data_IF_488550082819
#
_entry.id   IF_488550082819
#
_cell.length_a   1.000
_cell.length_b   1.000
_cell.length_c   1.000
_cell.angle_alpha   90.00
_cell.angle_beta   90.00
_cell.angle_gamma   90.00
#
_symmetry.space_group_name_H-M   'P 1'
#
loop_
_entity.id
_entity.type
_entity.pdbx_description
1 polymer ?
#
# COMPACT_ATOMS: atom_id res chain seq x y z
N UNK A 1 -8.07 11.20 19.93
CA UNK A 1 -6.79 10.95 19.13
C UNK A 1 -6.99 9.53 19.37
N UNK A 2 -7.28 8.35 18.38
CA UNK A 2 -7.34 7.10 18.95
C UNK A 2 -5.89 6.78 18.61
N UNK A 3 -5.07 6.03 19.59
CA UNK A 3 -3.45 5.93 19.55
C UNK A 3 -4.00 4.09 19.16
N UNK A 4 -3.79 4.28 17.97
CA UNK A 4 -3.57 2.85 17.41
C UNK A 4 -1.88 2.77 17.61
N UNK A 5 -1.82 1.95 18.82
CA UNK A 5 -0.25 1.05 18.91
C UNK A 5 -0.31 -0.01 17.15
N UNK A 6 0.55 0.23 16.86
CA UNK A 6 0.54 -0.26 15.37
C UNK A 6 0.75 -1.70 16.11
N UNK A 7 2.08 -1.97 16.99
CA UNK A 7 2.91 -2.99 17.22
C UNK A 7 1.88 -4.10 17.53
N UNK A 8 0.64 -3.89 18.30
CA UNK A 8 -0.04 -5.10 18.73
C UNK A 8 -1.03 -5.99 17.38
N UNK A 9 -1.54 -5.14 16.31
CA UNK A 9 -2.01 -5.89 15.67
C UNK A 9 -1.19 -6.58 14.25
N UNK A 10 0.00 -5.67 14.12
CA UNK A 10 0.82 -6.13 13.04
C UNK A 10 1.39 -7.75 13.14
N UNK A 11 1.48 -8.76 13.75
CA UNK A 11 1.45 -10.39 13.59
C UNK A 11 0.67 -11.24 13.49
N UNK A 12 -0.99 -10.27 13.96
CA UNK A 12 -2.28 -10.85 13.24
C UNK A 12 -2.54 -10.82 12.27
N UNK A 13 -1.85 -9.44 11.09
CA UNK A 13 -2.03 -8.93 10.16
C UNK A 13 -1.08 -9.87 9.45
N UNK A 14 0.51 -10.24 9.72
CA UNK A 14 0.93 -10.85 8.76
C UNK A 14 0.79 -12.53 8.74
N UNK A 15 0.23 -12.88 10.07
CA UNK A 15 -0.65 -14.59 9.95
C UNK A 15 -1.87 -14.66 8.92
N UNK A 16 -2.48 -13.51 9.12
CA UNK A 16 -3.62 -13.67 8.04
C UNK A 16 -2.94 -14.16 6.43
N UNK A 17 -1.75 -12.68 6.27
CA UNK A 17 -1.43 -13.09 5.01
C UNK A 17 -0.37 -14.39 4.84
N UNK A 18 0.30 -15.09 5.57
CA UNK A 18 0.90 -16.18 5.49
C UNK A 18 0.02 -16.91 5.12
N UNK A 19 -1.16 -17.36 6.13
CA UNK A 19 -1.64 -18.11 5.49
C UNK A 19 -2.88 -17.73 4.36
N UNK A 20 -2.53 -16.92 3.56
CA UNK A 20 -3.23 -16.92 2.13
C UNK A 20 -4.92 -16.23 2.34
N UNK A 21 -5.51 -15.99 4.06
CA UNK A 21 -6.35 -15.39 4.25
C UNK A 21 -7.03 -14.35 3.63
N UNK A 22 -5.56 -13.45 3.25
CA UNK A 22 -5.52 -12.11 2.52
C UNK A 22 -4.72 -12.60 1.87
N UNK A 23 -4.99 -12.42 0.32
CA UNK A 23 -4.40 -11.62 -0.65
C UNK A 23 -4.00 -10.13 -0.55
N UNK A 24 -2.96 -9.64 -0.32
CA UNK A 24 -2.10 -8.56 -0.35
C UNK A 24 -2.35 -7.46 -1.88
N UNK A 25 -1.86 -8.05 -3.00
CA UNK A 25 -1.90 -8.00 -4.17
C UNK A 25 -3.60 -7.22 -4.92
N UNK A 26 -4.29 -7.86 -4.66
CA UNK A 26 -5.75 -7.56 -4.56
C UNK A 26 -5.86 -6.20 -4.48
N UNK A 27 -5.34 -5.47 -3.27
CA UNK A 27 -5.44 -3.90 -2.98
C UNK A 27 -4.52 -3.07 -3.74
N UNK A 28 -3.25 -3.70 -4.82
CA UNK A 28 -2.79 -2.32 -4.94
C UNK A 28 -3.22 -2.34 -6.35
N UNK A 29 -3.96 -1.06 -6.67
CA UNK A 29 -4.62 -0.72 -7.68
C UNK A 29 -3.34 -0.26 -8.60
N UNK A 30 -2.42 0.43 -8.14
CA UNK A 30 -1.34 1.33 -8.88
C UNK A 30 -0.17 1.18 -8.12
N UNK A 31 0.71 1.13 -9.24
CA UNK A 31 2.30 1.09 -9.16
C UNK A 31 3.29 2.14 -9.76
N UNK A 32 4.14 2.98 -9.25
CA UNK A 32 4.59 3.76 -9.57
C UNK A 32 5.95 3.39 -9.25
N UNK A 33 7.31 4.31 -10.08
CA UNK A 33 8.65 4.36 -10.07
C UNK A 33 8.88 5.65 -9.14
N UNK A 34 9.68 5.77 -7.89
CA UNK A 34 10.26 6.62 -7.36
C UNK A 34 9.90 8.40 -7.69
N UNK A 35 10.88 8.30 -9.02
CA UNK A 35 10.71 9.25 -10.50
C UNK A 35 9.56 10.08 -10.23
N UNK A 36 8.23 8.74 -9.98
CA UNK A 36 6.46 9.66 -10.63
C UNK A 36 6.24 9.94 -9.52
N UNK A 37 6.93 10.04 -7.95
CA UNK A 37 5.92 10.36 -6.70
C UNK A 37 4.93 11.34 -6.82
N UNK A 38 5.16 12.27 -7.73
CA UNK A 38 4.29 13.57 -8.07
C UNK A 38 2.98 12.92 -8.72
N UNK A 39 3.27 11.81 -9.56
CA UNK A 39 1.60 11.72 -10.44
C UNK A 39 1.10 10.46 -9.44
N UNK A 40 1.80 9.21 -8.76
CA UNK A 40 1.55 8.75 -8.00
C UNK A 40 0.50 9.32 -7.01
N UNK A 41 0.97 10.58 -6.28
CA UNK A 41 -0.22 11.25 -5.36
C UNK A 41 -1.35 11.83 -6.57
N UNK A 42 -1.03 12.34 -7.57
CA UNK A 42 -2.53 12.98 -7.99
C UNK A 42 -3.42 11.75 -8.57
N UNK A 43 -3.00 10.38 -8.59
CA UNK A 43 -3.92 9.09 -8.68
C UNK A 43 -4.55 9.10 -7.68
N UNK A 44 -3.43 8.82 -6.35
CA UNK A 44 -4.11 8.71 -4.95
C UNK A 44 -5.33 9.53 -4.51
N UNK A 45 -5.07 11.00 -5.00
CA UNK A 45 -5.92 12.07 -4.96
C UNK A 45 -7.40 12.12 -5.86
N UNK A 46 -7.57 12.11 -6.48
CA UNK A 46 -8.25 12.11 -7.96
C UNK A 46 -8.73 11.05 -8.38
N UNK A 47 -8.37 9.84 -8.35
CA UNK A 47 -8.95 8.55 -8.93
C UNK A 47 -9.64 7.76 -7.63
N UNK A 48 -10.58 8.04 -7.55
CA UNK A 48 -11.78 7.55 -5.77
C UNK A 48 -12.17 6.68 -6.80
N UNK A 49 -12.41 6.70 -7.74
CA UNK A 49 -13.35 5.06 -8.96
C UNK A 49 -12.30 4.06 -9.11
N UNK A 50 -11.35 4.01 -9.05
CA UNK A 50 -10.33 3.16 -9.47
C UNK A 50 -9.09 3.15 -8.85
N UNK A 51 -8.78 4.18 -8.22
CA UNK A 51 -7.56 3.77 -7.12
C UNK A 51 -7.75 3.25 -5.90
N UNK A 52 -7.68 2.37 -5.26
CA UNK A 52 -7.48 1.52 -4.00
C UNK A 52 -6.27 1.76 -3.28
N UNK A 53 -5.35 1.05 -3.83
CA UNK A 53 -3.91 1.35 -2.74
C UNK A 53 -3.09 1.87 -4.32
N UNK A 54 -2.38 3.07 -3.84
CA UNK A 54 -0.99 3.25 -4.84
C UNK A 54 -0.18 3.44 -4.01
N UNK A 55 1.04 2.04 -4.31
CA UNK A 55 2.51 2.48 -3.65
C UNK A 55 3.17 2.55 -4.61
N UNK A 56 4.19 3.50 -4.13
CA UNK A 56 5.46 4.02 -4.82
C UNK A 56 6.93 2.91 -4.26
N UNK A 57 7.21 2.43 -5.78
CA UNK A 57 8.89 1.86 -5.21
C UNK A 57 9.86 2.61 -5.09
N UNK A 58 10.62 2.17 -4.57
CA UNK A 58 11.83 2.85 -3.99
C UNK A 58 13.12 2.01 -5.44
N UNK A 59 13.91 2.56 -6.22
CA UNK A 59 14.47 2.69 -7.07
C UNK A 59 15.68 1.65 -6.35
N UNK A 60 15.76 0.66 -7.10
CA UNK A 60 17.09 -0.57 -6.63
C UNK A 60 18.31 0.53 -6.98
N UNK A 61 18.72 0.66 -5.69
CA UNK A 61 20.48 0.93 -5.79
C UNK A 61 21.42 0.09 -6.97
N UNK A 62 21.24 0.86 -7.71
CA UNK A 62 22.18 0.12 -8.74
C UNK A 62 23.60 -0.33 -8.24
#
# INVERSE_FOLDING_TARGET
ATHSIPNLKFPIAIDLIQRNVIDVDDFVSHTFPFSETAEALKVAAREKATAIKVVVLADEKQ
#
